data_IF_700515226955
#
_entry.id   IF_700515226955
#
_cell.length_a   1.000
_cell.length_b   1.000
_cell.length_c   1.000
_cell.angle_alpha   90.00
_cell.angle_beta   90.00
_cell.angle_gamma   90.00
#
_symmetry.space_group_name_H-M   'P 1'
#
loop_
_entity.id
_entity.type
_entity.pdbx_description
1 polymer ?
#
# COMPACT_ATOMS: atom_id res chain seq x y z
N UNK A 1 -15.19 23.09 -5.15
CA UNK A 1 -13.95 23.29 -5.78
C UNK A 1 -12.59 22.34 -4.86
N UNK A 2 -12.95 22.88 -3.52
CA UNK A 2 -11.77 21.99 -2.66
C UNK A 2 -11.54 21.02 -2.53
N UNK A 3 -12.70 19.84 -2.48
CA UNK A 3 -13.21 18.78 -2.92
C UNK A 3 -12.04 18.11 -4.14
N UNK A 4 -12.51 18.46 -4.87
CA UNK A 4 -11.72 18.14 -6.66
C UNK A 4 -10.33 18.60 -6.93
N UNK A 5 -9.96 19.51 -6.04
CA UNK A 5 -8.34 19.72 -5.88
C UNK A 5 -7.55 18.66 -5.32
N UNK A 6 -8.11 18.03 -4.23
CA UNK A 6 -7.64 17.13 -3.18
C UNK A 6 -7.85 15.95 -3.86
N UNK A 7 -8.44 15.31 -4.54
CA UNK A 7 -8.85 14.05 -5.72
C UNK A 7 -8.03 14.30 -6.51
N UNK A 8 -7.87 15.20 -7.47
CA UNK A 8 -6.56 15.59 -8.45
C UNK A 8 -5.67 15.57 -7.93
N UNK A 9 -5.31 15.88 -7.01
CA UNK A 9 -3.55 15.44 -6.20
C UNK A 9 -3.14 14.66 -5.53
N UNK A 10 -4.39 13.65 -5.50
CA UNK A 10 -4.12 12.08 -4.93
C UNK A 10 -4.27 11.81 -5.84
N UNK A 11 -4.80 11.59 -7.34
CA UNK A 11 -4.49 11.09 -7.99
C UNK A 11 -3.75 11.20 -9.40
N UNK A 12 -2.74 12.24 -8.98
CA UNK A 12 -1.74 13.14 -9.54
C UNK A 12 -0.61 12.00 -8.55
N UNK A 13 -0.39 12.40 -7.48
CA UNK A 13 0.61 11.33 -6.65
C UNK A 13 0.54 9.76 -7.04
N UNK A 14 -0.41 9.40 -7.21
CA UNK A 14 -1.00 7.89 -7.41
C UNK A 14 -0.33 7.53 -8.62
N UNK A 15 -0.59 8.53 -9.90
CA UNK A 15 0.33 8.52 -11.22
C UNK A 15 1.70 8.05 -11.11
N UNK A 16 2.26 9.70 -10.31
CA UNK A 16 3.77 9.65 -10.39
C UNK A 16 4.37 8.56 -9.71
N UNK A 17 3.69 8.22 -8.55
CA UNK A 17 4.64 7.00 -7.85
C UNK A 17 4.40 5.96 -9.02
N UNK A 18 3.38 5.39 -9.68
CA UNK A 18 3.27 4.23 -10.32
C UNK A 18 4.30 4.19 -11.18
N UNK A 19 4.47 5.50 -11.85
CA UNK A 19 5.37 5.60 -12.94
C UNK A 19 6.39 5.97 -12.71
N UNK A 20 7.50 6.25 -11.43
CA UNK A 20 8.57 5.81 -10.93
C UNK A 20 8.85 4.71 -10.51
N UNK A 21 7.93 3.55 -9.95
CA UNK A 21 8.22 2.73 -9.47
C UNK A 21 8.28 1.83 -10.68
N UNK A 22 7.45 2.47 -11.84
CA UNK A 22 7.32 1.03 -13.41
C UNK A 22 8.93 1.68 -13.66
N UNK A 23 9.29 2.54 -13.85
CA UNK A 23 10.13 3.02 -14.65
C UNK A 23 11.89 2.65 -13.44
N UNK A 24 11.87 2.62 -12.82
CA UNK A 24 12.65 2.25 -11.92
C UNK A 24 12.97 0.79 -12.05
N UNK A 25 12.07 -0.13 -12.19
CA UNK A 25 11.59 -1.36 -12.60
C UNK A 25 12.54 -1.85 -14.01
N UNK A 26 11.94 -1.39 -14.95
CA UNK A 26 12.00 -1.27 -16.40
C UNK A 26 13.62 -1.34 -16.22
N UNK A 27 13.99 -0.13 -16.01
CA UNK A 27 15.80 -0.04 -15.96
C UNK A 27 16.10 -0.90 -15.76
N UNK A 28 15.82 -1.45 -14.45
CA UNK A 28 17.23 -2.62 -13.83
C UNK A 28 16.85 -3.54 -14.72
N UNK A 29 15.51 -4.41 -14.90
CA UNK A 29 15.22 -5.69 -16.01
C UNK A 29 15.82 -5.42 -17.05
N UNK A 30 16.14 -4.35 -18.02
CA UNK A 30 16.44 -3.48 -19.01
C UNK A 30 18.23 -4.37 -19.07
N UNK A 31 18.95 -3.77 -17.78
CA UNK A 31 20.64 -4.30 -17.51
C UNK A 31 20.95 -5.44 -17.05
N UNK A 32 19.52 -5.99 -16.60
CA UNK A 32 19.89 -7.44 -16.47
C UNK A 32 19.28 -7.79 -17.79
N UNK A 33 18.86 -7.88 -18.70
CA UNK A 33 18.93 -8.67 -19.81
C UNK A 33 19.64 -8.23 -21.20
N UNK A 34 20.52 -7.26 -20.59
CA UNK A 34 21.64 -6.62 -21.08
C UNK A 34 22.88 -7.26 -21.36
N UNK A 35 23.27 -7.37 -20.19
CA UNK A 35 23.96 -8.41 -19.71
C UNK A 35 24.23 -9.56 -20.00
N UNK A 36 23.02 -10.35 -19.32
CA UNK A 36 23.05 -12.11 -19.38
C UNK A 36 22.16 -12.46 -20.66
N UNK A 37 21.85 -11.45 -21.48
CA UNK A 37 21.16 -11.57 -23.02
C UNK A 37 19.84 -12.59 -23.16
N UNK A 38 19.19 -12.79 -21.35
CA UNK A 38 17.99 -13.08 -21.46
C UNK A 38 16.83 -12.51 -21.92
N UNK A 39 15.75 -12.76 -22.56
CA UNK A 39 14.44 -12.94 -23.02
C UNK A 39 13.60 -13.47 -21.44
N UNK A 40 13.24 -12.05 -20.97
CA UNK A 40 12.31 -12.16 -19.53
C UNK A 40 10.50 -11.88 -19.99
N UNK A 41 9.86 -12.52 -19.29
CA UNK A 41 8.38 -12.34 -19.87
C UNK A 41 7.67 -11.01 -18.66
N UNK A 42 6.35 -10.57 -18.59
CA UNK A 42 5.78 -9.32 -17.89
C UNK A 42 5.84 -9.70 -16.41
N UNK A 43 5.54 -11.03 -16.62
CA UNK A 43 6.00 -11.73 -15.27
C UNK A 43 7.15 -11.12 -14.38
N UNK A 44 8.73 -11.08 -15.08
CA UNK A 44 9.16 -10.21 -14.21
C UNK A 44 9.22 -8.92 -13.95
N UNK A 45 8.62 -7.93 -14.22
CA UNK A 45 8.28 -6.98 -13.74
C UNK A 45 7.41 -6.56 -12.96
N UNK A 46 6.14 -8.10 -12.90
CA UNK A 46 5.42 -8.21 -11.60
C UNK A 46 6.10 -8.27 -10.72
N UNK A 47 6.63 -9.50 -10.52
CA UNK A 47 7.93 -10.67 -9.71
C UNK A 47 8.42 -9.04 -9.05
N UNK A 48 9.31 -8.23 -9.39
CA UNK A 48 9.99 -7.17 -9.03
C UNK A 48 8.89 -6.16 -8.40
N UNK A 49 8.25 -5.21 -8.94
CA UNK A 49 6.81 -4.72 -8.56
C UNK A 49 6.74 -4.81 -7.08
N UNK A 50 6.19 -6.47 -6.63
CA UNK A 50 5.83 -6.30 -5.78
C UNK A 50 6.64 -7.93 -4.74
N UNK A 51 8.02 -7.76 -5.08
CA UNK A 51 9.00 -8.67 -4.30
C UNK A 51 8.65 -9.94 -4.20
N UNK A 52 8.28 -10.51 -5.16
CA UNK A 52 8.14 -12.04 -5.21
C UNK A 52 8.86 -13.05 -3.99
N UNK A 53 7.71 -13.63 -3.30
CA UNK A 53 8.48 -14.46 -1.70
C UNK A 53 9.90 -15.36 -2.23
N UNK A 54 10.04 -15.58 -3.85
CA UNK A 54 11.48 -16.37 -3.71
C UNK A 54 12.20 -15.57 -4.19
N UNK A 55 12.47 -14.32 -3.74
CA UNK A 55 13.34 -13.18 -3.89
C UNK A 55 14.56 -13.44 -4.31
N UNK A 56 15.16 -14.40 -3.26
CA UNK A 56 16.61 -14.76 -2.90
C UNK A 56 16.68 -16.13 -4.02
N UNK A 57 15.99 -16.54 -4.45
CA UNK A 57 16.11 -17.56 -5.40
C UNK A 57 15.92 -17.22 -7.18
N UNK A 58 15.33 -15.85 -7.57
CA UNK A 58 15.05 -15.70 -9.02
C UNK A 58 16.39 -14.68 -9.35
N UNK A 59 16.85 -15.18 -9.95
CA UNK A 59 18.04 -14.28 -10.85
C UNK A 59 18.47 -13.04 -10.70
N UNK A 60 17.10 -12.64 -11.27
CA UNK A 60 16.71 -11.32 -11.87
C UNK A 60 15.91 -10.46 -11.04
N UNK A 61 15.80 -11.05 -9.75
CA UNK A 61 15.32 -10.43 -8.45
C UNK A 61 17.04 -10.64 -7.72
N UNK A 62 17.21 -11.47 -7.70
CA UNK A 62 18.61 -11.72 -6.79
C UNK A 62 20.01 -10.83 -7.25
N UNK A 63 19.85 -9.52 -5.87
CA UNK A 63 20.57 -8.10 -5.61
C UNK A 63 20.56 -8.10 -4.26
N UNK A 64 21.02 -8.20 -3.06
CA UNK A 64 21.23 -7.77 -2.23
C UNK A 64 21.03 -6.21 -1.69
N UNK A 65 20.14 -5.15 -2.60
CA UNK A 65 20.49 -4.17 -2.58
C UNK A 65 18.66 -3.39 -2.60
N UNK A 66 19.27 -3.15 -1.53
CA UNK A 66 17.79 -3.10 -0.57
C UNK A 66 17.32 -1.81 -0.93
N UNK A 67 17.73 -0.93 -2.39
CA UNK A 67 17.17 -0.63 -2.94
C UNK A 67 15.43 -0.58 -3.89
N UNK A 68 15.77 -2.17 -3.93
CA UNK A 68 14.55 -3.14 -4.57
C UNK A 68 13.19 -2.84 -3.66
N UNK A 69 13.20 -2.45 -2.20
CA UNK A 69 12.20 -2.64 -1.46
C UNK A 69 11.65 -1.34 -1.41
N UNK A 70 12.82 -0.30 -1.59
CA UNK A 70 12.31 1.19 -1.29
C UNK A 70 10.92 1.58 -2.31
N UNK A 71 10.55 0.90 -3.10
CA UNK A 71 9.36 1.12 -4.19
C UNK A 71 8.22 0.60 -3.53
N UNK A 72 8.00 -0.87 -2.87
CA UNK A 72 6.53 -1.26 -2.24
C UNK A 72 6.94 -0.27 -0.75
N UNK A 73 7.76 0.08 -0.33
CA UNK A 73 7.93 0.99 1.28
C UNK A 73 7.12 2.27 1.06
N UNK A 74 7.86 2.88 -0.48
CA UNK A 74 7.32 4.16 -0.25
C UNK A 74 6.03 4.03 -0.78
N UNK A 75 5.61 3.37 -1.78
CA UNK A 75 3.87 3.23 -1.58
C UNK A 75 2.77 3.21 -0.71
N UNK A 76 3.16 2.20 0.35
CA UNK A 76 2.65 1.80 1.83
C UNK A 76 3.18 3.29 2.52
N UNK A 77 3.87 3.91 2.61
CA UNK A 77 4.24 5.07 3.05
C UNK A 77 3.87 6.39 2.84
N UNK A 78 3.65 6.56 1.35
CA UNK A 78 2.56 7.70 0.56
C UNK A 78 1.08 7.55 1.06
N UNK A 79 0.72 5.99 0.47
CA UNK A 79 -0.51 5.73 1.07
C UNK A 79 -1.12 6.04 2.39
N UNK A 80 -0.43 6.06 3.41
CA UNK A 80 -0.88 6.14 4.80
C UNK A 80 -0.64 7.70 5.06
N UNK A 81 0.41 8.62 4.35
CA UNK A 81 0.52 10.28 4.22
C UNK A 81 -0.90 10.44 3.44
N UNK A 82 -1.42 10.30 2.43
CA UNK A 82 -2.08 10.56 1.49
C UNK A 82 -3.63 10.72 2.45
N UNK A 83 -3.79 9.78 3.14
CA UNK A 83 -5.01 9.12 3.96
C UNK A 83 -5.21 10.28 5.02
N UNK A 84 -3.82 10.18 5.79
CA UNK A 84 -4.10 10.75 7.07
C UNK A 84 -3.25 12.17 7.08
N UNK A 85 -3.37 12.77 5.69
CA UNK A 85 -3.44 14.40 5.58
C UNK A 85 -4.67 15.16 5.80
N UNK A 86 -5.81 14.29 5.81
CA UNK A 86 -6.87 14.87 6.40
C UNK A 86 -7.37 15.35 8.11
N UNK A 87 -6.69 14.07 9.05
CA UNK A 87 -6.86 14.42 9.84
C UNK A 87 -5.26 15.30 10.97
N UNK A 88 -4.03 14.64 9.98
CA UNK A 88 -3.20 15.95 10.46
C UNK A 88 -3.16 17.64 10.10
N UNK A 89 -4.35 17.26 9.33
CA UNK A 89 -4.50 19.09 9.32
C UNK A 89 -5.63 19.52 9.94
N UNK A 90 -6.35 19.18 10.40
CA UNK A 90 -7.53 19.24 11.47
C UNK A 90 -6.97 18.74 12.78
N UNK A 91 -6.53 19.77 13.63
CA UNK A 91 -6.30 19.49 15.40
C UNK A 91 -7.06 18.45 16.14
N UNK A 92 -6.14 17.60 16.45
CA UNK A 92 -6.98 16.65 17.56
C UNK A 92 -8.05 17.01 18.49
N UNK A 93 -8.32 18.34 18.61
CA UNK A 93 -8.99 19.30 19.35
C UNK A 93 -10.10 19.11 18.56
N UNK A 94 -10.50 19.29 16.81
CA UNK A 94 -11.50 19.07 15.94
C UNK A 94 -12.26 18.03 16.09
N UNK A 95 -11.29 16.95 16.36
CA UNK A 95 -11.74 15.91 16.35
C UNK A 95 -12.43 15.10 17.67
N UNK A 96 -12.12 15.89 18.85
CA UNK A 96 -12.60 15.86 20.10
C UNK A 96 -13.95 16.41 20.26
N UNK A 97 -14.18 17.67 19.79
CA UNK A 97 -15.14 18.54 19.41
C UNK A 97 -16.27 17.70 18.62
N UNK A 98 -15.91 17.47 17.17
CA UNK A 98 -17.05 16.39 16.47
C UNK A 98 -17.37 15.23 17.07
N UNK A 99 -16.48 14.84 18.13
CA UNK A 99 -17.31 13.01 18.77
C UNK A 99 -17.97 13.77 20.34
N UNK A 100 -17.53 14.53 20.69
CA UNK A 100 -18.78 15.34 22.17
C UNK A 100 -19.69 16.08 21.81
N UNK A 101 -19.83 16.45 20.31
CA UNK A 101 -21.02 16.59 19.57
C UNK A 101 -22.00 15.79 19.21
N UNK A 102 -21.49 14.47 18.78
CA UNK A 102 -22.09 13.43 17.84
C UNK A 102 -22.82 13.06 18.82
N UNK A 103 -24.52 12.20 18.61
CA UNK A 103 -25.26 11.63 19.25
C UNK A 103 -25.19 10.37 20.06
N UNK A 104 -23.66 9.88 18.81
CA UNK A 104 -23.07 8.63 19.14
C UNK A 104 -21.86 8.73 19.23
N UNK A 105 -20.68 8.26 19.48
CA UNK A 105 -19.40 8.08 19.50
C UNK A 105 -18.71 7.25 17.99
N UNK A 106 -19.58 6.35 18.11
CA UNK A 106 -19.62 5.06 16.89
C UNK A 106 -19.53 6.26 15.62
N UNK A 107 -21.47 7.09 15.40
CA UNK A 107 -21.13 7.66 14.22
C UNK A 107 -20.57 8.55 14.19
N UNK A 108 -19.71 9.79 15.07
CA UNK A 108 -18.70 10.21 14.55
C UNK A 108 -17.64 10.09 14.50
N UNK A 109 -16.91 8.59 14.85
CA UNK A 109 -15.60 8.28 14.58
C UNK A 109 -15.79 7.15 12.48
N UNK A 110 -17.03 7.10 12.80
CA UNK A 110 -17.66 6.17 11.44
C UNK A 110 -17.40 7.45 10.55
N UNK A 111 -17.60 8.96 10.58
CA UNK A 111 -17.41 9.62 9.66
C UNK A 111 -15.91 10.89 9.71
N UNK A 112 -15.54 10.75 10.81
CA UNK A 112 -14.09 10.86 10.55
C UNK A 112 -13.44 9.86 9.57
N UNK A 113 -13.43 8.70 9.82
CA UNK A 113 -12.92 7.25 9.43
C UNK A 113 -13.26 7.41 7.36
N UNK A 114 -14.43 7.63 7.35
CA UNK A 114 -14.58 7.47 5.54
C UNK A 114 -13.93 8.62 4.97
N UNK A 115 -13.47 10.03 5.56
CA UNK A 115 -13.63 10.84 4.59
C UNK A 115 -11.84 10.12 4.55
N UNK A 116 -11.22 9.90 5.19
CA UNK A 116 -9.37 8.89 4.96
C UNK A 116 -10.03 8.10 4.19
N UNK A 117 -10.61 6.89 4.68
CA UNK A 117 -11.00 5.71 3.70
C UNK A 117 -11.02 5.95 2.49
N UNK A 118 -12.32 6.66 1.83
CA UNK A 118 -11.83 6.97 0.50
C UNK A 118 -10.90 7.55 -0.45
N UNK A 119 -9.98 8.22 0.35
CA UNK A 119 -8.62 8.82 -0.28
C UNK A 119 -7.78 7.70 -0.48
N UNK A 120 -7.31 6.73 0.19
CA UNK A 120 -6.47 5.40 0.60
C UNK A 120 -7.33 4.38 -0.26
N UNK A 121 -8.41 4.55 -0.54
CA UNK A 121 -9.23 3.97 -1.60
C UNK A 121 -9.18 4.47 -3.10
N UNK A 122 -9.19 5.73 -3.24
CA UNK A 122 -8.97 6.51 -4.75
C UNK A 122 -7.56 6.45 -4.84
N UNK A 123 -6.44 6.36 -4.25
CA UNK A 123 -5.16 6.27 -4.40
C UNK A 123 -4.25 5.33 -4.50
N UNK A 124 -5.64 4.20 -4.46
CA UNK A 124 -4.90 2.85 -4.19
C UNK A 124 -5.18 2.56 -5.68
N UNK A 125 -6.34 2.76 -6.39
CA UNK A 125 -7.17 1.97 -7.21
C UNK A 125 -6.65 3.02 -8.73
N UNK A 126 -6.35 4.48 -8.64
CA UNK A 126 -5.15 5.08 -9.46
C UNK A 126 -3.69 5.27 -9.46
N UNK A 127 -3.54 4.46 -8.81
CA UNK A 127 -1.91 3.76 -8.37
C UNK A 127 -1.82 2.04 -9.22
N UNK A 128 -2.81 1.80 -8.65
CA UNK A 128 -2.69 0.03 -9.76
C UNK A 128 -3.24 0.80 -10.90
N UNK A 129 -4.08 1.22 -11.64
CA UNK A 129 -5.08 1.20 -12.91
C UNK A 129 -3.68 1.71 -13.60
N UNK A 130 -3.15 2.63 -13.10
CA UNK A 130 -1.94 3.55 -13.60
C UNK A 130 -0.75 2.44 -13.70
N UNK A 131 -0.20 1.71 -13.01
CA UNK A 131 0.55 0.56 -12.96
C UNK A 131 0.56 -0.76 -14.35
N UNK A 132 -1.14 -0.72 -14.29
CA UNK A 132 -1.61 -1.91 -15.13
C UNK A 132 -1.41 -1.32 -16.53
N UNK A 133 -1.90 -0.36 -16.65
CA UNK A 133 -1.49 0.83 -18.13
C UNK A 133 0.21 0.60 -18.64
N UNK A 134 0.89 0.81 -17.77
CA UNK A 134 1.98 1.51 -17.84
C UNK A 134 2.70 -0.07 -18.03
N UNK A 135 2.63 -1.37 -17.39
CA UNK A 135 2.90 -2.67 -17.70
C UNK A 135 2.32 -3.21 -18.54
N UNK A 136 1.43 -3.19 -19.43
CA UNK A 136 0.75 -3.47 -20.20
C UNK A 136 0.92 -2.76 -21.68
N UNK A 137 1.39 -1.67 -21.73
CA UNK A 137 1.58 -1.22 -23.10
C UNK A 137 2.94 -0.15 -23.03
N UNK A 138 3.85 -0.20 -21.87
CA UNK A 138 5.16 0.19 -21.54
C UNK A 138 5.81 -0.41 -22.39
N UNK A 139 5.99 -1.03 -22.39
CA UNK A 139 7.18 -2.38 -22.73
C UNK A 139 6.77 -3.73 -23.41
N UNK A 140 8.10 -4.04 -24.21
CA UNK A 140 7.87 -5.19 -25.32
C UNK A 140 8.11 -6.21 -24.80
N UNK A 141 8.00 -6.66 -23.21
CA UNK A 141 7.91 -8.38 -23.01
C UNK A 141 6.88 -8.75 -23.48
N UNK A 142 6.90 -9.85 -23.51
CA UNK A 142 5.89 -10.86 -23.82
C UNK A 142 5.42 -11.31 -22.72
N UNK A 143 4.07 -11.81 -22.64
CA UNK A 143 3.24 -12.09 -22.00
C UNK A 143 3.89 -14.11 -21.95
N UNK A 144 4.13 -14.51 -20.76
CA UNK A 144 4.65 -15.75 -20.69
C UNK A 144 3.07 -16.71 -20.06
N UNK A 145 2.32 -16.16 -19.44
CA UNK A 145 1.09 -16.77 -19.11
C UNK A 145 -0.43 -16.08 -20.15
N UNK A 146 -1.39 -17.24 -20.01
CA UNK A 146 -2.49 -16.24 -20.66
C UNK A 146 -3.00 -14.85 -20.21
N UNK A 147 -3.13 -14.20 -20.99
CA UNK A 147 -3.66 -12.55 -20.52
C UNK A 147 -4.54 -12.86 -19.45
N UNK A 148 -5.65 -13.30 -19.21
CA UNK A 148 -6.87 -13.81 -18.26
C UNK A 148 -5.97 -14.37 -17.20
N UNK A 149 -5.09 -15.05 -17.01
CA UNK A 149 -4.41 -15.20 -15.86
C UNK A 149 -3.70 -13.79 -14.92
N UNK A 150 -2.44 -13.59 -15.87
CA UNK A 150 -2.17 -12.24 -15.68
C UNK A 150 -2.81 -10.87 -15.15
N UNK A 151 -4.23 -10.74 -15.88
CA UNK A 151 -5.31 -10.12 -15.35
C UNK A 151 -6.02 -10.07 -13.71
N UNK A 152 -6.49 -11.59 -13.53
CA UNK A 152 -6.65 -12.15 -12.56
C UNK A 152 -5.66 -11.95 -11.12
N UNK A 153 -4.57 -12.02 -11.63
CA UNK A 153 -3.51 -12.07 -10.32
C UNK A 153 -3.09 -10.69 -10.09
N UNK A 154 -3.38 -9.82 -11.37
CA UNK A 154 -3.47 -8.70 -10.81
C UNK A 154 -4.41 -7.61 -10.22
N UNK A 155 -5.89 -8.07 -10.06
CA UNK A 155 -6.83 -8.15 -9.75
C UNK A 155 -6.68 -8.39 -8.14
N UNK A 156 -6.09 -9.32 -7.78
CA UNK A 156 -6.41 -9.74 -6.56
C UNK A 156 -5.27 -9.28 -5.24
N UNK A 157 -3.91 -8.96 -6.46
CA UNK A 157 -3.02 -8.21 -6.14
C UNK A 157 -3.62 -6.94 -5.31
N UNK A 158 -4.54 -6.11 -6.28
CA UNK A 158 -4.70 -4.89 -6.02
C UNK A 158 -6.00 -4.62 -5.02
N UNK A 159 -6.15 -5.51 -4.84
CA UNK A 159 -7.16 -6.16 -3.78
C UNK A 159 -6.72 -6.10 -2.63
N UNK A 160 -5.45 -7.13 -2.16
CA UNK A 160 -5.28 -7.20 -1.00
C UNK A 160 -4.73 -6.13 -0.59
N UNK A 161 -3.13 -5.37 -1.27
CA UNK A 161 -2.73 -4.03 -0.68
C UNK A 161 -3.86 -3.03 -0.50
N UNK A 162 -4.77 -2.70 -0.97
CA UNK A 162 -5.99 -1.93 -1.03
C UNK A 162 -6.83 -2.61 0.43
N UNK A 163 -6.73 -3.46 0.81
CA UNK A 163 -7.53 -4.18 2.42
C UNK A 163 -6.32 -3.78 3.24
N UNK A 164 -4.97 -4.38 3.16
CA UNK A 164 -3.86 -3.50 3.97
C UNK A 164 -3.37 -2.68 4.14
N UNK A 165 -4.03 -1.65 3.37
CA UNK A 165 -3.92 -0.32 3.41
C UNK A 165 -5.03 -0.05 4.29
N UNK A 166 -5.67 -0.43 3.96
CA UNK A 166 -7.03 0.16 4.90
C UNK A 166 -7.08 -0.24 6.40
N UNK A 167 -6.23 -1.48 6.86
CA UNK A 167 -5.85 -2.24 7.84
C UNK A 167 -5.18 -0.76 8.26
N UNK A 168 -3.88 -0.66 8.09
CA UNK A 168 -2.75 0.19 8.16
C UNK A 168 -4.08 1.50 8.73
N UNK A 169 -4.40 2.37 7.19
CA UNK A 169 -5.00 3.31 8.08
C UNK A 169 -5.99 3.11 9.09
N UNK A 170 -6.90 2.01 9.21
CA UNK A 170 -7.71 2.56 10.68
C UNK A 170 -6.79 2.61 11.52
N UNK A 171 -5.86 0.91 12.11
CA UNK A 171 -5.28 1.26 12.64
C UNK A 171 -4.08 2.64 13.58
N UNK A 172 -3.53 3.08 12.09
CA UNK A 172 -3.06 3.98 12.31
C UNK A 172 -4.18 5.19 12.98
N UNK A 173 -5.58 5.40 12.58
CA UNK A 173 -6.39 6.32 13.09
C UNK A 173 -6.60 6.30 14.57
N UNK A 174 -6.55 4.75 14.87
CA UNK A 174 -6.80 4.68 16.19
C UNK A 174 -5.50 5.25 17.18
N UNK A 175 -4.33 4.91 16.63
CA UNK A 175 -3.10 5.32 16.85
C UNK A 175 -3.11 6.47 17.32
N UNK A 176 -3.28 7.36 16.59
CA UNK A 176 -3.09 9.32 16.18
C UNK A 176 -4.48 9.94 17.33
N UNK A 177 -5.47 9.08 17.76
CA UNK A 177 -6.09 9.74 18.74
C UNK A 177 -5.78 9.37 20.08
N UNK A 178 -4.33 8.74 20.55
CA UNK A 178 -3.92 8.31 21.66
C UNK A 178 -2.62 9.64 21.58
N UNK A 179 -1.88 9.40 20.58
CA UNK A 179 -0.73 9.90 20.37
C UNK A 179 -0.24 11.48 19.73
N UNK A 180 0.77 12.47 19.97
CA UNK A 180 1.01 13.58 19.75
C UNK A 180 1.03 12.85 17.49
N UNK A 181 0.86 13.85 17.09
CA UNK A 181 1.11 14.17 15.64
C UNK A 181 2.31 13.67 15.59
N UNK A 182 3.57 13.78 15.84
CA UNK A 182 4.67 13.48 15.61
C UNK A 182 4.70 11.85 15.87
N UNK A 183 4.26 11.62 17.00
CA UNK A 183 4.45 10.11 17.75
C UNK A 183 3.63 9.10 16.46
N UNK A 184 2.13 9.77 16.05
CA UNK A 184 1.63 9.07 15.12
C UNK A 184 2.72 8.61 13.63
N UNK A 185 3.06 9.70 13.30
CA UNK A 185 4.01 9.18 11.69
C UNK A 185 5.49 8.55 12.45
N UNK A 186 5.97 8.93 13.14
CA UNK A 186 6.94 7.86 13.89
C UNK A 186 6.26 6.74 13.87
N UNK A 187 5.11 6.24 14.53
CA UNK A 187 4.70 5.09 15.17
C UNK A 187 4.27 4.17 13.48
N UNK A 188 3.67 5.27 12.81
CA UNK A 188 3.06 4.41 11.25
C UNK A 188 4.53 4.03 10.66
N UNK A 189 5.46 5.15 10.60
CA UNK A 189 6.59 4.22 9.79
C UNK A 189 7.25 3.16 10.56
N UNK A 190 7.44 3.00 11.65
CA UNK A 190 8.11 1.53 12.40
C UNK A 190 7.09 0.45 11.62
N UNK A 191 6.00 0.59 11.79
CA UNK A 191 4.86 -0.09 11.61
C UNK A 191 5.43 -0.65 10.35
N UNK A 192 5.39 0.05 9.26
CA UNK A 192 5.52 -0.26 7.49
C UNK A 192 6.96 -1.19 7.85
N UNK A 193 7.85 0.23 8.24
CA UNK A 193 9.65 -0.85 8.87
C UNK A 193 9.53 -2.20 9.37
N UNK A 194 8.76 -2.69 10.04
CA UNK A 194 8.43 -3.83 11.10
C UNK A 194 7.69 -4.93 9.72
N UNK A 195 7.03 -4.62 9.10
CA UNK A 195 6.49 -4.96 8.11
C UNK A 195 7.43 -5.71 7.09
N UNK A 196 7.97 -4.91 6.31
CA UNK A 196 9.36 -4.92 5.48
C UNK A 196 10.70 -5.85 5.61
N UNK A 197 10.82 -5.62 7.57
CA UNK A 197 12.00 -6.53 8.40
C UNK A 197 11.52 -7.81 8.17
N UNK A 198 10.43 -7.98 8.80
CA UNK A 198 9.39 -9.12 8.82
C UNK A 198 9.46 -10.05 7.58
N UNK A 199 8.99 -9.62 6.35
CA UNK A 199 9.58 -10.17 5.20
C UNK A 199 10.71 -10.24 5.06
N UNK A 200 11.36 -9.41 4.97
CA UNK A 200 12.95 -10.13 4.81
C UNK A 200 13.41 -10.62 4.96
N UNK A 201 13.44 -11.09 6.82
CA UNK A 201 13.78 -12.10 7.32
C UNK A 201 13.03 -13.47 7.26
N UNK A 202 11.49 -13.38 6.97
CA UNK A 202 10.67 -14.73 6.80
C UNK A 202 9.77 -14.85 5.23
N UNK A 203 11.11 -14.81 4.39
CA UNK A 203 10.47 -14.45 2.42
C UNK A 203 9.67 -15.47 2.36
N UNK A 204 9.05 -16.64 3.06
CA UNK A 204 8.15 -17.59 2.91
C UNK A 204 6.68 -17.08 3.49
N UNK A 205 6.59 -15.85 4.49
CA UNK A 205 5.54 -15.38 5.29
C UNK A 205 4.89 -14.48 4.46
N UNK A 206 5.25 -13.68 3.18
CA UNK A 206 4.47 -13.10 2.35
C UNK A 206 3.97 -12.18 2.86
N UNK A 207 4.03 -11.41 3.76
CA UNK A 207 3.13 -10.39 4.06
C UNK A 207 2.69 -9.68 3.77
N UNK A 208 3.10 -8.78 2.28
CA UNK A 208 3.55 -7.85 1.45
C UNK A 208 3.46 -8.36 0.13
N UNK A 209 4.38 -9.33 -0.01
CA UNK A 209 4.77 -10.23 -1.13
C UNK A 209 3.78 -10.92 -2.30
N UNK A 210 4.51 -11.06 -2.95
CA UNK A 210 3.41 -12.18 -4.08
C UNK A 210 4.27 -13.41 -4.10
N UNK A 211 3.33 -14.76 -3.58
CA UNK A 211 3.55 -16.10 -3.61
C UNK A 211 3.97 -16.68 -5.00
N UNK A 212 4.37 -17.97 -5.00
CA UNK A 212 4.91 -18.69 -6.23
C UNK A 212 3.36 -19.02 -6.77
N UNK A 213 2.09 -19.24 -6.48
CA UNK A 213 0.95 -19.30 -6.45
C UNK A 213 -0.19 -18.44 -6.60
N UNK A 214 0.46 -17.08 -6.52
CA UNK A 214 -0.30 -16.00 -6.74
C UNK A 214 -1.31 -16.00 -5.58
N UNK A 215 -0.74 -16.15 -4.33
CA UNK A 215 -1.49 -16.42 -3.15
C UNK A 215 -1.62 -15.25 -2.29
N UNK A 216 -2.22 -14.12 -2.67
CA UNK A 216 -2.23 -13.31 -1.71
C UNK A 216 -3.12 -13.11 -0.92
N UNK A 217 -3.33 -14.38 -0.36
CA UNK A 217 -3.90 -15.02 0.94
C UNK A 217 -4.13 -13.89 2.27
N UNK A 218 -2.66 -14.25 2.98
CA UNK A 218 -2.10 -13.33 3.93
C UNK A 218 -1.64 -12.36 3.83
N UNK A 219 -1.69 -11.14 2.91
CA UNK A 219 -1.81 -9.84 2.79
C UNK A 219 -3.41 -9.51 2.97
N UNK A 220 -4.04 -9.96 2.54
CA UNK A 220 -5.25 -9.94 2.47
C UNK A 220 -6.02 -10.43 4.13
N UNK A 221 -5.72 -11.33 4.50
CA UNK A 221 -5.91 -11.75 5.77
C UNK A 221 -5.00 -10.79 7.51
N UNK A 222 -4.43 -10.79 6.99
CA UNK A 222 -3.71 -9.16 7.66
C UNK A 222 -4.12 -7.70 7.82
N UNK A 223 -4.70 -7.45 6.35
CA UNK A 223 -5.57 -6.56 6.02
C UNK A 223 -6.89 -6.69 7.17
N UNK A 224 -7.66 -7.72 6.72
CA UNK A 224 -8.38 -7.64 7.39
C UNK A 224 -8.37 -7.87 9.46
N UNK A 225 -7.18 -8.65 9.55
CA UNK A 225 -7.26 -8.60 11.03
C UNK A 225 -6.98 -7.43 11.54
N UNK A 226 -6.27 -6.36 10.93
CA UNK A 226 -6.15 -4.88 11.48
C UNK A 226 -7.18 -4.37 11.30
N UNK A 227 -8.01 -4.93 10.11
CA UNK A 227 -9.48 -3.96 10.18
C UNK A 227 -10.16 -4.11 11.56
N UNK A 228 -10.71 -5.36 11.90
CA UNK A 228 -11.39 -5.73 12.72
C UNK A 228 -9.78 -5.99 14.18
N UNK A 229 -9.04 -5.30 14.06
CA UNK A 229 -8.37 -5.29 15.43
C UNK A 229 -8.65 -3.57 15.87
N UNK A 230 -8.29 -3.09 14.43
CA UNK A 230 -8.62 -1.63 14.82
C UNK A 230 -10.32 -1.37 15.36
N UNK A 231 -11.38 -2.24 14.81
CA UNK A 231 -12.96 -2.01 15.64
C UNK A 231 -13.19 -1.85 16.67
N UNK A 232 -12.42 -3.54 16.83
CA UNK A 232 -12.01 -3.92 18.86
C UNK A 232 -12.00 -2.45 19.83
N UNK A 233 -10.73 -2.17 19.10
CA UNK A 233 -9.76 -0.69 19.95
C UNK A 233 -10.48 0.25 19.64
N UNK A 234 -11.56 0.57 18.35
CA UNK A 234 -12.01 2.14 18.62
C UNK A 234 -13.13 1.77 19.77
N UNK A 235 -14.02 0.48 20.14
CA UNK A 235 -14.83 0.48 21.20
C UNK A 235 -13.99 0.49 22.44
N UNK A 236 -12.96 0.40 22.46
CA UNK A 236 -12.46 0.58 24.05
C UNK A 236 -12.00 2.29 24.15
N UNK A 237 -11.96 3.34 23.13
CA UNK A 237 -11.23 4.06 23.23
C UNK A 237 -12.30 5.17 23.89
N UNK A 238 -11.75 5.13 25.81
CA UNK A 238 -12.41 6.19 25.96
C UNK A 238 -11.31 7.28 25.85
N UNK A 239 -12.51 8.32 25.63
CA UNK A 239 -11.77 9.77 25.64
C UNK A 239 -11.64 10.29 27.07
N UNK A 240 -10.10 10.29 27.53
CA UNK A 240 -9.59 11.31 28.63
C UNK A 240 -10.03 13.09 27.87
N UNK A 241 -10.90 13.70 28.13
CA UNK A 241 -11.34 15.12 27.41
C UNK A 241 -9.50 16.19 27.84
#
# INVERSE_FOLDING_TARGET
MRKIKTFSLISLTGIGLSYLNYYQIIRQLNYYRGDYRVDLPKRAIFNRLFIHTDFYGIDYMAGKNVMQLVSPFIFFLTAVVVGSFFFLSMEKNYYQYVLIRSENKKKGYRWIRRYGSVKVVVFSLVFHLSLFTLVSYGNNYPYAESLRMFNQSFVKLSLAHTLLLLGLWYLGFCLYLKVTSLGYLFGMSGVITSLFIINMSFPKASLIFIDWQDNYSISSVLGMCLIVLSYFWEKKLDYEI
#
